data_IF_957468980342
#
_entry.id   IF_957468980342
#
_cell.length_a   1.000
_cell.length_b   1.000
_cell.length_c   1.000
_cell.angle_alpha   90.00
_cell.angle_beta   90.00
_cell.angle_gamma   90.00
#
_symmetry.space_group_name_H-M   'P 1'
#
loop_
_entity.id
_entity.type
_entity.pdbx_description
1 polymer ?
#
# COMPACT_ATOMS: atom_id res chain seq x y z
N UNK A 1 15.75 15.32 -7.00
CA UNK A 1 17.25 15.70 -6.21
C UNK A 1 17.48 14.23 -5.51
N UNK A 2 18.20 13.58 -6.13
CA UNK A 2 18.53 12.00 -5.51
C UNK A 2 19.34 12.30 -4.23
N UNK A 3 18.90 11.70 -3.19
CA UNK A 3 19.46 11.40 -1.91
C UNK A 3 20.18 10.25 -1.95
N UNK A 4 21.21 10.34 -1.35
CA UNK A 4 22.27 9.06 -1.08
C UNK A 4 22.27 9.21 0.78
N UNK A 5 21.16 8.05 0.86
CA UNK A 5 20.75 7.67 2.05
C UNK A 5 22.07 6.85 3.18
N UNK A 6 22.85 6.69 2.35
CA UNK A 6 24.44 5.92 3.53
C UNK A 6 25.06 7.22 3.70
N UNK A 7 24.50 8.32 3.60
CA UNK A 7 26.02 9.25 4.21
C UNK A 7 24.83 10.30 4.71
N UNK A 8 25.45 11.28 5.49
CA UNK A 8 24.59 12.45 6.46
C UNK A 8 23.69 11.63 7.47
N UNK A 9 23.12 12.93 8.28
CA UNK A 9 22.11 12.17 9.77
C UNK A 9 20.92 11.00 8.94
N UNK A 10 20.73 9.81 9.62
CA UNK A 10 19.97 8.94 9.38
C UNK A 10 18.34 9.29 9.31
N UNK A 11 17.91 9.92 10.53
CA UNK A 11 16.48 10.75 11.04
C UNK A 11 16.44 11.43 10.26
N UNK A 12 16.98 12.77 9.70
CA UNK A 12 16.58 13.82 8.72
C UNK A 12 16.72 13.47 7.41
N UNK A 13 17.46 12.56 6.69
CA UNK A 13 16.75 11.91 5.69
C UNK A 13 16.18 11.41 5.56
N UNK A 14 15.90 10.16 6.50
CA UNK A 14 14.85 9.57 6.53
C UNK A 14 13.42 10.19 6.45
N UNK A 15 13.18 11.09 7.53
CA UNK A 15 12.32 11.87 7.16
C UNK A 15 11.84 12.68 5.74
N UNK A 16 13.01 13.47 5.56
CA UNK A 16 12.98 14.43 4.01
C UNK A 16 12.65 13.37 3.09
N UNK A 17 12.87 11.84 3.05
CA UNK A 17 12.91 11.26 2.20
C UNK A 17 11.25 10.53 2.27
N UNK A 18 10.99 10.55 3.70
CA UNK A 18 9.29 9.81 4.17
C UNK A 18 8.25 11.10 3.22
N UNK A 19 8.41 12.31 4.46
CA UNK A 19 7.88 13.23 3.86
C UNK A 19 7.01 13.11 2.11
N UNK A 20 7.33 13.21 0.96
CA UNK A 20 7.29 13.21 -0.07
C UNK A 20 6.24 12.26 -0.72
N UNK A 21 6.73 10.85 0.64
CA UNK A 21 5.68 9.34 -0.26
C UNK A 21 4.47 9.77 1.00
N UNK A 22 4.56 10.21 1.80
CA UNK A 22 3.17 10.75 3.00
C UNK A 22 2.03 11.49 2.03
N UNK A 23 2.98 11.94 1.90
CA UNK A 23 2.08 13.34 0.98
C UNK A 23 1.49 12.79 0.01
N UNK A 24 2.18 12.11 -0.82
CA UNK A 24 1.36 11.44 -1.69
C UNK A 24 0.48 10.45 -1.62
N UNK A 25 0.48 9.59 -0.46
CA UNK A 25 -0.60 8.82 -0.23
C UNK A 25 -1.61 9.41 0.14
N UNK A 26 -1.81 10.44 1.06
CA UNK A 26 -2.54 11.63 1.70
C UNK A 26 -3.12 12.35 0.30
N UNK A 27 -2.55 12.31 -0.40
CA UNK A 27 -2.99 13.28 -1.70
C UNK A 27 -4.20 11.83 -2.16
N UNK A 28 -3.43 10.93 -2.88
CA UNK A 28 -4.35 9.69 -2.94
C UNK A 28 -5.46 9.63 -2.36
N UNK A 29 -5.61 9.51 -0.82
CA UNK A 29 -6.68 9.28 -0.62
C UNK A 29 -7.75 10.74 -0.35
N UNK A 30 -7.17 11.56 -0.42
CA UNK A 30 -8.05 12.88 -0.98
C UNK A 30 -8.60 12.77 -2.12
N UNK A 31 -8.30 12.98 -3.17
CA UNK A 31 -8.74 12.52 -4.74
C UNK A 31 -9.93 11.48 -4.80
N UNK A 32 -9.51 10.00 -3.94
CA UNK A 32 -10.25 8.96 -4.03
C UNK A 32 -11.64 9.53 -3.22
N UNK A 33 -11.76 10.30 -2.67
CA UNK A 33 -12.46 11.30 -1.55
C UNK A 33 -13.02 12.13 -2.44
N UNK A 34 -12.46 12.73 -3.37
CA UNK A 34 -13.73 13.75 -4.37
C UNK A 34 -14.26 12.93 -5.22
N UNK A 35 -13.36 11.79 -6.14
CA UNK A 35 -13.97 10.62 -7.20
C UNK A 35 -15.12 9.85 -6.68
N UNK A 36 -15.14 9.83 -5.52
CA UNK A 36 -16.54 9.04 -4.88
C UNK A 36 -17.42 9.61 -4.94
N UNK A 37 -17.32 11.31 -4.00
CA UNK A 37 -18.15 12.28 -3.67
C UNK A 37 -18.86 12.82 -5.31
N UNK A 38 -18.35 12.96 -6.54
CA UNK A 38 -18.82 13.17 -7.85
C UNK A 38 -19.45 12.53 -8.16
N UNK A 39 -18.92 10.99 -8.21
CA UNK A 39 -19.46 9.87 -8.62
C UNK A 39 -21.02 10.39 -7.69
N UNK A 40 -20.89 9.75 -6.27
CA UNK A 40 -22.13 9.65 -5.68
C UNK A 40 -22.96 10.79 -5.66
N UNK A 41 -22.99 12.01 -5.97
CA UNK A 41 -23.63 13.12 -6.03
C UNK A 41 -24.20 13.40 -7.50
N UNK A 42 -23.41 13.17 -8.66
CA UNK A 42 -23.66 13.03 -9.96
C UNK A 42 -24.57 11.81 -10.15
N UNK A 43 -24.14 10.78 -10.20
CA UNK A 43 -24.87 9.54 -11.07
C UNK A 43 -25.46 8.22 -9.71
N UNK A 44 -25.74 9.11 -8.45
CA UNK A 44 -26.57 8.48 -7.39
C UNK A 44 -26.38 7.01 -6.65
N UNK A 45 -27.16 6.77 -5.94
CA UNK A 45 -26.48 5.74 -5.11
C UNK A 45 -26.20 4.46 -5.90
N UNK A 46 -26.96 3.70 -7.17
CA UNK A 46 -26.05 2.40 -7.65
C UNK A 46 -25.13 2.62 -8.55
N UNK A 47 -24.51 3.88 -8.93
CA UNK A 47 -23.65 4.03 -9.59
C UNK A 47 -22.41 4.09 -8.51
N UNK A 48 -22.62 4.93 -7.61
CA UNK A 48 -21.56 5.07 -6.20
C UNK A 48 -21.52 3.18 -5.63
N UNK A 49 -22.67 2.45 -5.60
CA UNK A 49 -22.34 1.17 -5.40
C UNK A 49 -21.29 0.39 -6.08
N UNK A 50 -21.39 0.54 -7.56
CA UNK A 50 -20.73 -0.19 -8.74
C UNK A 50 -19.40 0.37 -8.58
N UNK A 51 -19.18 1.58 -8.30
CA UNK A 51 -17.41 2.12 -7.91
C UNK A 51 -17.18 1.89 -6.69
N UNK A 52 -17.72 1.61 -5.74
CA UNK A 52 -17.43 0.76 -4.65
C UNK A 52 -17.01 -0.32 -4.66
N UNK A 53 -17.47 -1.05 -5.16
CA UNK A 53 -17.86 -2.59 -5.55
C UNK A 53 -16.14 -2.98 -6.04
N UNK A 54 -16.20 -2.13 -7.44
CA UNK A 54 -15.05 -2.11 -8.10
C UNK A 54 -13.97 -1.67 -7.21
N UNK A 55 -13.60 -0.99 -6.69
CA UNK A 55 -12.89 -0.57 -5.74
C UNK A 55 -11.68 -1.53 -5.58
N UNK A 56 -12.87 -2.50 -4.38
CA UNK A 56 -11.93 -3.67 -3.85
C UNK A 56 -11.81 -4.49 -4.59
N UNK A 57 -11.57 -4.68 -5.82
CA UNK A 57 -10.93 -6.06 -6.93
C UNK A 57 -9.62 -4.88 -6.99
N UNK A 58 -9.85 -3.64 -7.38
CA UNK A 58 -9.20 -2.79 -8.35
C UNK A 58 -7.93 -2.51 -6.82
N UNK A 59 -8.28 -2.53 -5.92
CA UNK A 59 -7.52 -2.19 -4.71
C UNK A 59 -6.21 -3.99 -5.01
N UNK A 60 -7.41 -5.25 -4.78
CA UNK A 60 -6.94 -6.50 -4.89
C UNK A 60 -5.47 -6.36 -6.44
N UNK A 61 -5.86 -6.23 -7.11
CA UNK A 61 -4.67 -6.21 -8.67
C UNK A 61 -4.00 -5.40 -8.35
N UNK A 62 -4.29 -4.01 -7.89
CA UNK A 62 -2.78 -3.07 -7.52
C UNK A 62 -1.86 -3.36 -6.59
N UNK A 63 -2.60 -4.22 -5.93
CA UNK A 63 -1.77 -4.66 -4.69
C UNK A 63 -0.55 -6.05 -5.09
N UNK A 64 -1.09 -6.34 -6.09
CA UNK A 64 0.09 -7.32 -7.01
C UNK A 64 1.20 -6.76 -7.42
N UNK A 65 0.48 -5.68 -8.17
CA UNK A 65 1.94 -4.32 -8.86
C UNK A 65 2.49 -4.22 -8.43
N UNK A 66 2.25 -4.00 -6.91
CA UNK A 66 2.45 -2.92 -5.69
C UNK A 66 3.52 -3.69 -4.55
N UNK A 67 3.20 -4.90 -4.87
CA UNK A 67 4.09 -6.18 -4.27
C UNK A 67 5.26 -6.23 -5.18
N UNK A 68 4.61 -6.43 -6.08
CA UNK A 68 6.33 -7.21 -7.32
C UNK A 68 7.36 -5.75 -7.56
N UNK A 69 6.46 -4.34 -7.55
CA UNK A 69 7.68 -3.35 -7.57
C UNK A 69 8.08 -3.18 -6.58
N UNK A 70 8.03 -3.46 -5.28
CA UNK A 70 8.39 -3.17 -4.21
C UNK A 70 9.34 -4.21 -3.83
N UNK A 71 9.14 -5.25 -4.07
CA UNK A 71 10.49 -6.66 -4.12
C UNK A 71 11.51 -5.78 -4.65
N UNK A 72 10.79 -5.63 -5.97
CA UNK A 72 12.20 -5.18 -7.04
C UNK A 72 12.81 -4.07 -6.67
N UNK A 73 12.22 -3.25 -6.08
CA UNK A 73 12.80 -2.06 -5.79
C UNK A 73 14.00 -2.22 -4.45
N UNK A 74 13.58 -3.15 -3.36
CA UNK A 74 14.96 -3.43 -2.04
C UNK A 74 15.56 -4.09 -3.05
N UNK A 75 15.76 -4.88 -4.14
CA UNK A 75 16.95 -5.21 -5.26
C UNK A 75 17.57 -4.41 -5.55
N UNK A 76 17.35 -2.89 -6.21
CA UNK A 76 17.92 -1.95 -7.04
C UNK A 76 18.22 -1.16 -5.57
N UNK A 77 17.46 -1.12 -5.02
CA UNK A 77 18.19 -0.13 -3.48
C UNK A 77 19.53 -0.73 -3.23
N UNK A 78 19.77 -2.28 -3.35
CA UNK A 78 20.79 -2.63 -2.87
C UNK A 78 21.84 -2.57 -3.70
N UNK A 79 21.62 -2.71 -5.43
CA UNK A 79 22.93 -2.36 -6.49
C UNK A 79 22.99 -1.20 -6.19
N UNK A 80 22.50 -0.23 -5.72
CA UNK A 80 23.13 1.42 -6.02
C UNK A 80 23.23 1.80 -4.73
N UNK A 81 23.17 1.15 -3.59
CA UNK A 81 24.23 1.20 -2.04
C UNK A 81 25.79 0.40 -2.50
N UNK A 82 25.36 -0.84 -3.73
CA UNK A 82 26.85 -1.70 -3.74
C UNK A 82 27.62 -0.65 -5.12
N UNK A 83 27.14 0.50 -5.37
CA UNK A 83 27.13 1.03 -6.43
C UNK A 83 27.99 0.03 -7.75
N UNK A 84 26.91 -1.16 -8.04
CA UNK A 84 26.89 -2.02 -8.91
C UNK A 84 26.01 -1.42 -10.30
N UNK A 85 26.85 -0.82 -11.09
CA UNK A 85 25.81 -0.24 -12.26
C UNK A 85 25.21 -1.52 -13.80
N UNK A 86 25.83 -2.60 -13.33
CA UNK A 86 25.76 -3.63 -14.20
C UNK A 86 24.68 -4.37 -13.64
N UNK A 87 24.63 -4.50 -12.03
CA UNK A 87 23.70 -5.18 -11.21
C UNK A 87 22.47 -4.48 -11.71
N UNK A 88 22.38 -3.21 -11.13
CA UNK A 88 21.18 -2.21 -11.71
C UNK A 88 20.56 -2.76 -12.51
N UNK A 89 21.59 -2.30 -13.42
CA UNK A 89 20.75 -2.39 -15.39
C UNK A 89 20.03 -4.01 -15.45
N UNK A 90 20.89 -4.52 -14.88
CA UNK A 90 20.31 -6.34 -15.11
C UNK A 90 19.27 -6.79 -14.41
N UNK A 91 19.09 -6.32 -13.19
CA UNK A 91 17.51 -6.06 -12.46
C UNK A 91 16.94 -5.32 -12.73
N UNK A 92 16.66 -3.95 -13.17
CA UNK A 92 15.27 -2.94 -13.69
C UNK A 92 15.19 -3.59 -14.81
N UNK A 93 16.04 -4.55 -15.93
CA UNK A 93 15.13 -5.00 -16.92
C UNK A 93 14.66 -6.43 -16.44
N UNK A 94 15.10 -7.26 -16.01
CA UNK A 94 14.08 -8.23 -15.42
C UNK A 94 13.40 -7.90 -15.06
N UNK A 95 13.41 -7.18 -14.35
CA UNK A 95 11.89 -6.99 -13.42
C UNK A 95 11.11 -6.22 -13.88
N UNK A 96 11.39 -5.38 -15.12
CA UNK A 96 10.11 -4.53 -15.71
C UNK A 96 10.07 -5.74 -16.45
N UNK A 97 10.65 -6.91 -17.47
CA UNK A 97 10.23 -7.46 -18.18
C UNK A 97 8.96 -8.55 -17.75
N UNK A 98 9.42 -9.31 -16.28
CA UNK A 98 8.70 -9.82 -15.24
C UNK A 98 6.93 -9.25 -14.93
N UNK A 99 7.19 -8.32 -14.54
CA UNK A 99 6.22 -7.44 -14.29
C UNK A 99 5.00 -7.03 -15.38
N UNK A 100 5.41 -6.64 -16.08
CA UNK A 100 4.70 -6.06 -17.41
C UNK A 100 4.14 -7.82 -18.12
N UNK A 101 5.14 -8.71 -17.97
CA UNK A 101 4.71 -9.72 -18.69
C UNK A 101 3.16 -10.39 -17.67
N UNK A 102 3.29 -10.22 -16.16
CA UNK A 102 2.24 -10.07 -14.97
C UNK A 102 1.21 -9.53 -15.38
N UNK A 103 1.51 -8.28 -15.44
CA UNK A 103 0.71 -7.10 -16.43
C UNK A 103 -0.33 -7.48 -17.24
N UNK A 104 0.31 -7.96 -18.48
CA UNK A 104 -0.69 -8.59 -19.74
C UNK A 104 -1.11 -9.86 -19.45
N UNK A 105 -0.17 -10.84 -18.50
CA UNK A 105 -0.99 -12.04 -18.14
C UNK A 105 -2.47 -11.70 -17.14
N UNK A 106 -2.63 -10.83 -16.22
CA UNK A 106 -3.25 -10.49 -15.32
C UNK A 106 -4.49 -9.55 -16.40
N UNK A 107 -3.94 -8.52 -17.21
CA UNK A 107 -5.10 -7.93 -17.88
C UNK A 107 -6.30 -9.18 -19.04
N UNK A 108 -5.30 -9.72 -19.07
CA UNK A 108 -5.76 -10.45 -20.81
C UNK A 108 -6.75 -11.59 -19.93
N UNK A 109 -6.41 -12.00 -18.56
CA UNK A 109 -7.51 -13.03 -17.46
C UNK A 109 -8.70 -12.32 -17.09
N UNK A 110 -8.52 -10.92 -16.72
CA UNK A 110 -9.69 -10.22 -16.22
C UNK A 110 -10.47 -9.68 -17.54
N UNK A 111 -9.90 -9.57 -18.53
CA UNK A 111 -11.37 -9.35 -20.09
C UNK A 111 -11.85 -10.69 -20.14
N UNK A 112 -11.41 -12.05 -20.12
CA UNK A 112 -11.73 -13.47 -20.57
C UNK A 112 -12.71 -13.56 -19.47
N UNK A 113 -12.29 -13.72 -18.07
CA UNK A 113 -12.97 -14.30 -16.96
C UNK A 113 -14.12 -12.77 -16.20
N UNK A 114 -14.40 -11.69 -17.13
CA UNK A 114 -14.85 -10.83 -16.20
C UNK A 114 -16.29 -10.81 -16.02
N UNK A 115 -17.41 -11.72 -16.86
CA UNK A 115 -18.41 -11.73 -16.51
C UNK A 115 -18.27 -13.31 -15.40
N UNK A 116 -17.37 -14.05 -15.67
CA UNK A 116 -17.30 -14.92 -14.34
C UNK A 116 -16.85 -14.36 -12.99
N UNK A 117 -15.85 -13.66 -13.03
CA UNK A 117 -15.16 -12.56 -11.45
C UNK A 117 -16.98 -11.86 -10.98
N UNK A 118 -17.53 -11.19 -12.01
CA UNK A 118 -18.78 -10.67 -11.40
C UNK A 118 -19.86 -11.18 -10.99
N UNK A 119 -20.76 -12.85 -11.55
CA UNK A 119 -20.74 -13.64 -10.76
C UNK A 119 -20.56 -14.22 -9.59
N UNK A 120 -19.38 -14.46 -9.24
CA UNK A 120 -18.81 -15.00 -8.56
C UNK A 120 -18.86 -14.11 -6.94
N UNK A 121 -18.55 -12.38 -7.35
CA UNK A 121 -18.89 -11.54 -6.58
C UNK A 121 -20.12 -11.24 -6.12
N UNK A 122 -21.16 -11.84 -6.65
CA UNK A 122 -22.58 -12.13 -6.23
C UNK A 122 -23.57 -11.13 -7.05
N UNK A 123 -22.68 -9.68 -7.73
CA UNK A 123 -23.15 -8.39 -8.01
C UNK A 123 -24.99 -8.56 -8.45
N UNK A 124 -25.24 -7.90 -7.40
CA UNK A 124 -27.24 -8.01 -8.00
C UNK A 124 -27.27 -7.02 -9.84
N UNK A 125 -28.22 -7.85 -9.78
CA UNK A 125 -28.38 -7.53 -11.55
C UNK A 125 -28.48 -6.18 -11.97
N UNK A 126 -29.65 -5.23 -11.27
CA UNK A 126 -29.54 -3.99 -11.26
C UNK A 126 -28.16 -2.95 -11.47
N UNK A 127 -27.39 -3.51 -10.78
CA UNK A 127 -26.04 -2.91 -10.49
C UNK A 127 -24.71 -4.00 -11.86
N UNK A 128 -25.00 -4.92 -12.50
CA UNK A 128 -24.48 -5.36 -13.12
C UNK A 128 -24.04 -4.83 -14.57
N UNK A 129 -24.59 -3.82 -15.09
CA UNK A 129 -24.62 -3.45 -16.24
C UNK A 129 -23.14 -2.23 -15.99
N UNK A 130 -23.77 -1.67 -14.98
CA UNK A 130 -23.01 -0.07 -14.65
C UNK A 130 -21.46 -0.74 -14.28
N UNK A 131 -21.40 -1.72 -13.18
CA UNK A 131 -20.12 -2.30 -12.81
C UNK A 131 -19.41 -2.92 -13.94
N UNK A 132 -19.61 -3.73 -15.00
CA UNK A 132 -19.62 -4.03 -16.11
C UNK A 132 -18.76 -3.08 -16.94
N UNK A 133 -19.65 -1.95 -17.01
CA UNK A 133 -19.05 -0.81 -18.16
C UNK A 133 -17.49 -0.07 -17.56
N UNK A 134 -17.79 0.10 -16.09
CA UNK A 134 -16.98 0.74 -15.44
C UNK A 134 -15.91 -0.29 -15.61
N UNK A 135 -16.10 -1.29 -14.85
CA UNK A 135 -14.40 -2.12 -14.93
C UNK A 135 -13.69 -2.58 -16.16
N UNK A 136 -14.90 -2.70 -17.48
CA UNK A 136 -13.74 -2.86 -18.45
C UNK A 136 -13.34 -1.60 -19.22
N UNK A 137 -13.61 -0.28 -18.56
CA UNK A 137 -12.67 0.83 -18.66
C UNK A 137 -11.48 0.86 -18.01
N UNK A 138 -12.07 0.90 -16.82
CA UNK A 138 -10.85 0.61 -15.39
C UNK A 138 -9.79 -0.62 -15.88
N UNK A 139 -9.88 -1.31 -16.37
CA UNK A 139 -8.45 -2.41 -16.37
C UNK A 139 -7.68 -2.27 -18.10
N UNK A 140 -8.34 -1.29 -18.68
CA UNK A 140 -7.00 -0.58 -19.60
C UNK A 140 -6.07 0.30 -18.78
N UNK A 141 -6.67 0.23 -17.48
CA UNK A 141 -5.55 1.72 -16.84
C UNK A 141 -4.46 0.42 -16.38
N UNK A 142 -4.47 -0.76 -15.80
CA UNK A 142 -3.83 -1.56 -15.60
C UNK A 142 -2.11 -1.78 -15.77
N UNK A 143 -2.01 -1.28 -17.20
CA UNK A 143 -0.54 -1.10 -18.03
C UNK A 143 -0.11 0.55 -17.34
N UNK A 144 -1.14 1.35 -17.26
CA UNK A 144 -0.32 2.82 -16.47
C UNK A 144 -0.16 2.74 -14.92
N UNK A 145 -0.98 2.13 -14.37
CA UNK A 145 -0.86 1.50 -12.81
C UNK A 145 0.65 0.92 -12.36
N UNK A 146 0.74 -0.33 -13.56
CA UNK A 146 2.04 -0.99 -13.44
C UNK A 146 3.14 0.20 -13.78
N UNK A 147 3.10 0.77 -15.24
CA UNK A 147 3.82 2.00 -15.00
C UNK A 147 4.66 2.85 -14.22
N UNK A 148 3.47 3.55 -13.51
CA UNK A 148 3.88 4.43 -12.21
C UNK A 148 4.11 3.65 -10.95
N UNK A 149 3.93 2.59 -10.51
CA UNK A 149 4.77 1.46 -9.33
C UNK A 149 5.96 1.13 -9.62
N UNK A 150 5.87 0.57 -10.94
CA UNK A 150 7.11 0.40 -11.58
C UNK A 150 8.34 1.72 -11.18
N UNK A 151 8.31 2.66 -12.18
CA UNK A 151 9.46 3.76 -11.91
C UNK A 151 8.76 4.72 -10.61
N UNK A 152 8.43 4.82 -10.21
CA UNK A 152 7.86 5.06 -8.90
C UNK A 152 8.60 4.79 -7.80
N UNK A 153 8.80 2.97 -8.08
CA UNK A 153 9.87 2.35 -6.81
C UNK A 153 10.93 2.38 -7.38
N UNK A 154 11.28 2.73 -8.45
CA UNK A 154 13.14 2.64 -8.95
C UNK A 154 13.67 4.31 -8.50
N UNK A 155 12.63 5.07 -8.85
CA UNK A 155 13.19 6.27 -8.35
C UNK A 155 13.21 6.56 -6.64
N UNK A 156 12.07 5.72 -6.16
CA UNK A 156 12.12 6.01 -4.92
C UNK A 156 13.65 5.00 -4.58
N UNK A 157 14.09 4.27 -5.34
CA UNK A 157 15.48 2.97 -4.75
C UNK A 157 16.60 3.77 -4.82
N UNK A 158 16.32 5.12 -6.14
CA UNK A 158 17.41 6.02 -6.22
C UNK A 158 17.68 7.38 -5.10
N UNK A 159 16.69 6.99 -4.72
CA UNK A 159 16.41 8.08 -3.26
C UNK A 159 15.79 9.56 -3.93
N UNK A 160 14.52 9.09 -4.51
CA UNK A 160 13.93 10.49 -5.51
C UNK A 160 12.63 10.19 -4.97
N UNK A 161 11.87 10.43 -4.31
CA UNK A 161 10.55 10.59 -3.72
C UNK A 161 9.80 11.34 -3.97
N UNK A 162 10.18 12.61 -4.25
CA UNK A 162 9.49 13.96 -5.04
C UNK A 162 8.84 13.93 -6.30
N UNK A 163 9.87 12.92 -7.18
CA UNK A 163 9.43 13.16 -8.57
C UNK A 163 7.68 12.16 -8.41
N UNK A 164 8.06 10.77 -7.86
CA UNK A 164 6.62 10.44 -8.01
C UNK A 164 5.27 11.08 -7.65
N UNK A 165 5.94 11.75 -6.40
CA UNK A 165 4.30 12.52 -5.64
C UNK A 165 4.25 13.51 -6.87
N UNK A 166 4.81 14.50 -7.32
CA UNK A 166 4.24 14.99 -8.15
C UNK A 166 3.88 14.75 -9.85
N UNK A 167 4.34 13.79 -10.13
CA UNK A 167 2.97 13.30 -11.16
C UNK A 167 2.08 12.48 -11.00
N UNK A 168 1.69 12.21 -9.08
CA UNK A 168 0.71 11.54 -8.54
C UNK A 168 -0.40 12.64 -8.48
N UNK A 169 0.38 14.02 -7.72
CA UNK A 169 -0.61 15.29 -7.55
C UNK A 169 -1.07 15.83 -9.40
N UNK A 170 -0.25 15.78 -10.37
CA UNK A 170 -0.92 15.84 -11.28
C UNK A 170 -2.38 15.17 -11.80
N UNK A 171 -1.79 13.65 -11.47
CA UNK A 171 -3.07 12.72 -11.70
C UNK A 171 -4.00 13.23 -11.00
N UNK A 172 -3.88 13.59 -9.87
CA UNK A 172 -5.05 13.85 -8.70
C UNK A 172 -6.01 14.75 -9.08
N UNK A 173 -5.17 15.86 -9.25
CA UNK A 173 -5.40 17.34 -10.24
C UNK A 173 -6.31 16.95 -11.52
N UNK A 174 -5.51 16.42 -12.31
CA UNK A 174 -6.30 15.68 -13.63
C UNK A 174 -7.59 15.14 -13.60
N UNK A 175 -7.71 13.88 -12.74
CA UNK A 175 -9.09 13.19 -12.34
C UNK A 175 -10.00 14.20 -11.81
N UNK A 176 -9.83 14.90 -10.78
CA UNK A 176 -10.88 15.35 -10.51
C UNK A 176 -11.71 16.30 -11.75
N UNK A 177 -10.56 17.00 -12.25
CA UNK A 177 -10.95 18.18 -13.99
C UNK A 177 -12.00 17.28 -14.62
N UNK A 178 -11.12 16.15 -15.45
CA UNK A 178 -11.95 15.40 -15.81
C UNK A 178 -13.22 14.62 -15.74
N UNK A 179 -13.13 14.17 -14.69
CA UNK A 179 -14.36 13.89 -13.63
C UNK A 179 -15.82 14.71 -14.18
N UNK A 180 -15.40 16.35 -13.30
CA UNK A 180 -16.08 17.25 -13.51
C UNK A 180 -16.18 17.75 -15.24
N UNK A 181 -15.47 17.17 -15.85
CA UNK A 181 -16.03 17.48 -17.08
C UNK A 181 -16.77 15.71 -17.92
N UNK A 182 -15.87 15.02 -17.96
CA UNK A 182 -17.24 14.00 -18.54
C UNK A 182 -18.24 13.26 -17.57
N UNK A 183 -18.32 13.49 -16.46
CA UNK A 183 -19.61 12.92 -15.87
C UNK A 183 -20.54 14.29 -15.65
N UNK A 184 -20.01 15.45 -15.33
CA UNK A 184 -21.00 16.74 -15.18
C UNK A 184 -21.49 17.63 -16.36
N UNK A 185 -20.05 17.73 -17.29
CA UNK A 185 -20.15 18.28 -18.29
C UNK A 185 -21.02 17.58 -19.68
N UNK A 186 -20.41 16.68 -20.04
CA UNK A 186 -20.32 15.73 -20.88
C UNK A 186 -21.41 14.56 -21.31
N UNK A 187 -22.10 14.66 -19.92
CA UNK A 187 -22.88 13.35 -19.14
C UNK A 187 -22.53 11.76 -19.29
N UNK A 188 -21.23 11.64 -19.48
CA UNK A 188 -21.51 10.10 -19.77
C UNK A 188 -21.12 9.27 -18.91
N UNK A 189 -22.15 9.65 -18.16
CA UNK A 189 -21.88 8.89 -16.99
C UNK A 189 -21.16 8.05 -15.76
N UNK A 190 -21.40 6.49 -15.64
CA UNK A 190 -19.96 5.87 -14.68
C UNK A 190 -19.03 5.46 -15.73
N UNK A 191 -19.26 5.53 -17.03
CA UNK A 191 -17.96 5.70 -17.74
C UNK A 191 -17.17 6.61 -17.95
N UNK A 192 -17.68 7.97 -17.92
CA UNK A 192 -16.96 9.01 -17.94
C UNK A 192 -15.73 9.04 -16.68
N UNK A 193 -16.50 8.74 -15.80
CA UNK A 193 -15.05 8.44 -14.18
C UNK A 193 -14.49 7.88 -14.23
N UNK A 194 -14.57 6.41 -14.97
CA UNK A 194 -13.61 5.21 -15.21
C UNK A 194 -12.55 5.67 -16.42
N UNK A 195 -13.11 6.33 -17.53
CA UNK A 195 -12.44 7.04 -18.42
C UNK A 195 -11.56 8.13 -17.54
N UNK A 196 -11.49 9.15 -16.97
CA UNK A 196 -11.06 9.95 -16.07
C UNK A 196 -9.77 9.37 -15.23
N UNK A 197 -10.47 8.53 -14.73
CA UNK A 197 -9.45 7.85 -13.74
C UNK A 197 -8.36 7.52 -14.98
N UNK A 198 -8.58 6.47 -15.68
CA UNK A 198 -7.66 6.04 -16.91
C UNK A 198 -6.79 6.72 -17.40
N UNK A 199 -7.48 7.67 -17.92
CA UNK A 199 -6.56 8.74 -18.48
C UNK A 199 -5.53 9.44 -17.85
N UNK A 200 -5.81 9.61 -16.10
CA UNK A 200 -5.07 10.58 -15.23
C UNK A 200 -4.01 9.82 -14.91
N UNK A 201 -4.21 8.38 -14.35
CA UNK A 201 -3.32 7.15 -14.62
C UNK A 201 -2.51 6.87 -15.49
N UNK A 202 -2.72 7.04 -16.93
CA UNK A 202 -1.63 7.07 -18.13
C UNK A 202 -0.75 8.43 -18.15
N UNK A 203 -1.56 9.62 -17.67
CA UNK A 203 -0.91 10.95 -17.96
C UNK A 203 0.55 10.74 -16.46
N UNK A 204 0.24 10.30 -15.76
CA UNK A 204 1.29 10.06 -14.33
C UNK A 204 2.24 8.88 -14.75
N UNK A 205 1.63 7.78 -15.51
CA UNK A 205 2.17 6.62 -15.95
C UNK A 205 3.46 6.30 -16.82
N UNK A 206 3.12 7.42 -17.69
CA UNK A 206 3.62 7.66 -19.26
C UNK A 206 4.69 8.84 -18.87
N UNK A 207 4.22 9.80 -17.81
CA UNK A 207 4.82 10.84 -17.70
C UNK A 207 5.98 10.18 -16.85
N UNK A 208 6.11 9.91 -15.61
CA UNK A 208 7.08 9.13 -15.06
C UNK A 208 7.95 8.38 -15.46
N UNK A 209 7.36 7.45 -16.60
CA UNK A 209 8.12 7.00 -17.73
C UNK A 209 9.19 8.15 -18.61
N UNK A 210 8.30 8.29 -18.92
CA UNK A 210 9.90 9.50 -19.94
C UNK A 210 10.20 10.16 -18.77
N UNK A 211 10.11 11.25 -18.04
CA UNK A 211 11.05 11.25 -16.91
C UNK A 211 12.28 10.75 -16.38
N UNK A 212 11.68 9.89 -16.10
CA UNK A 212 12.90 8.74 -15.57
C UNK A 212 14.14 8.47 -16.78
N UNK A 213 13.06 8.01 -18.09
CA UNK A 213 13.89 8.13 -19.27
C UNK A 213 15.08 8.87 -19.26
N UNK A 214 14.54 10.35 -19.82
CA UNK A 214 15.14 11.57 -19.84
C UNK A 214 16.28 12.19 -19.28
N UNK A 215 15.45 11.87 -17.33
CA UNK A 215 16.64 12.60 -16.58
C UNK A 215 17.42 11.88 -15.69
N UNK A 216 17.04 10.51 -15.58
CA UNK A 216 17.51 8.80 -14.88
C UNK A 216 18.18 8.09 -15.68
N UNK A 217 18.68 8.21 -16.98
CA UNK A 217 19.04 7.37 -17.96
C UNK A 217 20.10 6.29 -17.42
N UNK A 218 21.10 6.91 -16.40
CA UNK A 218 21.72 5.91 -15.94
C UNK A 218 21.11 4.52 -15.49
N UNK A 219 20.23 5.06 -15.14
CA UNK A 219 19.08 3.81 -13.83
C UNK A 219 18.56 2.99 -14.97
N UNK A 220 18.45 2.85 -16.39
CA UNK A 220 17.49 2.12 -16.92
C UNK A 220 18.79 1.48 -17.93
N UNK A 221 18.64 0.36 -18.10
CA UNK A 221 19.38 -0.90 -19.17
C UNK A 221 19.18 -0.26 -20.55
N UNK A 222 20.58 -0.32 -21.09
CA UNK A 222 20.54 -0.26 -22.57
C UNK A 222 20.41 -1.54 -23.01
N UNK A 223 18.97 -1.41 -23.87
CA UNK A 223 18.30 -3.18 -24.11
C UNK A 223 19.04 -3.70 -25.29
N UNK A 224 20.33 -2.98 -25.68
CA UNK A 224 20.81 -4.33 -26.65
C UNK A 224 22.02 -4.68 -25.85
N UNK A 225 22.76 -4.46 -24.46
CA UNK A 225 23.59 -4.95 -23.75
C UNK A 225 22.40 -6.02 -22.47
N UNK A 226 21.31 -6.27 -22.58
CA UNK A 226 20.66 -6.88 -21.41
C UNK A 226 20.78 -8.20 -22.19
N UNK A 227 21.72 -8.94 -21.01
CA UNK A 227 21.77 -10.23 -21.02
C UNK A 227 20.83 -11.17 -20.02
N UNK A 228 20.05 -12.37 -20.24
CA UNK A 228 19.44 -12.77 -19.55
C UNK A 228 20.45 -13.56 -18.40
N UNK A 229 20.01 -12.67 -17.12
CA UNK A 229 20.52 -13.45 -16.28
C UNK A 229 19.80 -14.27 -15.00
N UNK A 230 20.04 -15.68 -15.04
CA UNK A 230 19.07 -16.20 -14.26
C UNK A 230 19.41 -16.07 -12.64
N UNK A 231 20.65 -15.88 -12.44
CA UNK A 231 20.38 -15.41 -11.08
C UNK A 231 19.97 -13.93 -10.74
N UNK A 232 19.67 -13.06 -11.47
CA UNK A 232 19.20 -11.88 -10.96
C UNK A 232 18.02 -11.62 -10.76
N UNK A 233 17.36 -12.88 -11.85
CA UNK A 233 15.73 -13.36 -12.28
C UNK A 233 15.43 -14.19 -10.92
N UNK A 234 16.10 -14.90 -10.41
CA UNK A 234 15.82 -15.67 -9.27
C UNK A 234 15.53 -14.77 -8.00
N UNK A 235 16.59 -13.62 -7.83
CA UNK A 235 16.56 -13.16 -6.79
C UNK A 235 15.56 -11.97 -6.79
N UNK A 236 15.18 -11.39 -8.47
CA UNK A 236 14.04 -10.70 -8.33
C UNK A 236 12.58 -11.41 -7.95
N UNK A 237 12.48 -13.11 -8.77
CA UNK A 237 11.50 -13.73 -8.32
C UNK A 237 11.20 -13.81 -6.82
N UNK A 238 12.22 -14.31 -5.78
CA UNK A 238 12.29 -14.67 -4.35
C UNK A 238 11.96 -12.81 -4.06
N UNK A 239 12.05 -12.35 -4.14
CA UNK A 239 11.77 -10.98 -3.56
C UNK A 239 10.30 -9.93 -3.59
N UNK A 240 10.38 -10.84 -4.77
CA UNK A 240 9.06 -9.70 -5.60
C UNK A 240 8.05 -10.63 -5.14
N UNK A 241 7.80 -11.90 -5.30
CA UNK A 241 6.70 -13.00 -5.27
C UNK A 241 6.03 -12.96 -3.45
N UNK A 242 7.32 -12.98 -2.60
CA UNK A 242 7.37 -12.87 -1.19
C UNK A 242 6.59 -11.43 -0.66
N UNK A 243 6.76 -10.35 -1.43
CA UNK A 243 6.79 -9.15 -0.62
C UNK A 243 5.07 -9.33 -1.63
N UNK A 244 4.76 -9.84 -2.86
CA UNK A 244 3.67 -9.76 -3.48
C UNK A 244 2.71 -10.82 -2.38
N UNK A 245 3.30 -11.72 -2.26
CA UNK A 245 2.48 -12.86 -1.25
C UNK A 245 1.93 -12.00 0.07
N UNK A 246 3.11 -10.99 0.42
CA UNK A 246 3.13 -10.23 1.94
C UNK A 246 1.26 -9.49 1.90
N UNK A 247 1.61 -8.61 0.26
CA UNK A 247 0.55 -7.64 0.54
C UNK A 247 -1.01 -8.52 -0.03
N UNK A 248 -0.46 -9.48 -0.46
CA UNK A 248 -2.35 -9.82 -0.86
C UNK A 248 -2.83 -11.18 0.19
N UNK A 249 -1.89 -10.96 1.13
CA UNK A 249 -2.10 -11.78 2.18
C UNK A 249 -3.06 -10.82 3.21
N UNK A 250 -2.22 -9.32 3.38
CA UNK A 250 -2.67 -8.45 4.49
C UNK A 250 -4.18 -8.02 3.53
N UNK A 251 -4.04 -7.98 2.69
CA UNK A 251 -5.75 -7.38 2.17
C UNK A 251 -6.85 -8.83 2.48
N UNK A 252 -6.13 -9.63 1.36
CA UNK A 252 -7.39 -11.01 2.40
C UNK A 252 -7.47 -10.96 3.59
N UNK A 253 -7.08 -10.84 4.51
CA UNK A 253 -6.96 -11.05 5.93
C UNK A 253 -7.86 -9.70 6.51
N UNK A 254 -7.92 -8.65 6.17
CA UNK A 254 -8.68 -7.53 6.28
C UNK A 254 -10.31 -7.69 6.10
N UNK A 255 -10.62 -8.41 5.00
CA UNK A 255 -11.67 -9.15 4.21
C UNK A 255 -12.17 -10.44 4.76
N UNK A 256 -11.23 -10.93 5.29
CA UNK A 256 -12.16 -11.83 6.84
C UNK A 256 -12.74 -11.42 7.67
N UNK A 257 -12.52 -10.05 8.40
CA UNK A 257 -12.34 -9.67 9.76
C UNK A 257 -13.78 -8.91 9.04
N UNK A 258 -13.45 -7.99 8.11
CA UNK A 258 -14.78 -7.33 7.68
C UNK A 258 -16.18 -8.84 7.20
N UNK A 259 -15.65 -9.65 6.94
CA UNK A 259 -17.27 -10.52 6.89
C UNK A 259 -17.82 -10.73 7.99
N UNK A 260 -17.04 -11.20 9.24
CA UNK A 260 -17.15 -11.58 10.43
C UNK A 260 -18.16 -9.79 11.48
N UNK A 261 -17.73 -8.82 11.13
CA UNK A 261 -18.32 -7.98 11.38
C UNK A 261 -19.42 -7.87 10.73
N UNK A 262 -19.71 -7.79 9.30
CA UNK A 262 -20.76 -7.81 8.99
C UNK A 262 -22.01 -8.50 9.05
N UNK A 263 -21.32 -9.81 10.40
CA UNK A 263 -22.49 -10.83 11.08
C UNK A 263 -23.11 -10.29 11.98
N UNK A 264 -22.76 -8.98 12.81
CA UNK A 264 -23.22 -8.29 14.10
C UNK A 264 -23.92 -7.42 13.83
N UNK A 265 -24.24 -7.22 12.22
CA UNK A 265 -25.78 -6.32 11.52
C UNK A 265 -25.00 -4.74 11.46
N UNK A 266 -26.06 -4.16 10.90
CA UNK A 266 -26.00 -2.83 10.66
C UNK A 266 -25.36 -2.05 11.36
N UNK A 267 -25.52 -1.59 12.42
CA UNK A 267 -24.98 -0.74 13.54
C UNK A 267 -23.07 -1.22 13.83
N UNK A 268 -22.53 -2.47 13.76
CA UNK A 268 -21.23 -2.94 13.71
C UNK A 268 -20.66 -2.62 12.79
N UNK A 269 -20.93 -2.74 11.36
CA UNK A 269 -20.47 -2.37 9.96
C UNK A 269 -20.67 -0.71 9.96
N UNK A 270 -21.53 -0.07 10.29
CA UNK A 270 -21.82 1.51 10.04
C UNK A 270 -20.70 1.63 10.81
N UNK A 271 -20.67 1.41 12.25
CA UNK A 271 -19.29 1.99 13.10
C UNK A 271 -17.82 1.61 12.54
N UNK A 272 -17.77 0.23 12.00
CA UNK A 272 -16.27 -0.30 11.47
C UNK A 272 -15.78 0.69 10.39
N UNK A 273 -17.15 0.62 9.63
CA UNK A 273 -16.72 1.53 8.05
C UNK A 273 -16.36 2.74 8.27
N UNK A 274 -16.86 3.46 9.51
CA UNK A 274 -16.68 4.89 9.59
C UNK A 274 -14.89 4.80 10.28
N UNK A 275 -15.13 4.13 11.37
CA UNK A 275 -13.48 4.06 12.16
C UNK A 275 -12.01 3.72 11.50
N UNK A 276 -12.52 2.53 10.58
CA UNK A 276 -11.32 2.52 9.27
C UNK A 276 -11.14 3.41 8.56
N UNK A 277 -11.99 4.41 8.12
CA UNK A 277 -11.40 5.51 7.09
C UNK A 277 -10.46 6.68 8.36
N UNK A 278 -10.91 6.94 9.47
CA UNK A 278 -10.02 6.79 10.42
C UNK A 278 -8.82 6.60 10.62
N UNK A 279 -8.84 5.17 10.70
CA UNK A 279 -7.23 4.47 10.71
C UNK A 279 -6.41 4.38 9.47
N UNK A 280 -7.27 4.71 8.28
CA UNK A 280 -6.38 4.86 6.65
C UNK A 280 -5.88 5.91 7.29
N UNK A 281 -5.83 6.96 7.88
CA UNK A 281 -5.15 8.05 7.88
C UNK A 281 -3.95 8.38 9.08
N UNK A 282 -4.23 7.38 10.40
CA UNK A 282 -3.41 7.27 10.95
C UNK A 282 -2.33 6.42 11.07
N UNK A 283 -2.49 5.43 10.01
CA UNK A 283 -1.86 4.39 9.93
C UNK A 283 -0.75 4.35 8.41
N UNK A 284 -0.99 4.91 7.25
CA UNK A 284 -0.39 4.99 5.86
C UNK A 284 0.39 6.04 6.04
N UNK A 285 0.49 7.03 6.90
CA UNK A 285 1.97 7.50 7.76
C UNK A 285 3.14 6.41 7.94
N UNK A 286 2.57 5.85 8.65
CA UNK A 286 3.91 4.89 9.23
C UNK A 286 4.29 3.89 8.48
N UNK A 287 2.83 3.64 7.58
CA UNK A 287 3.25 2.13 6.42
C UNK A 287 4.62 3.39 5.38
N UNK A 288 4.17 4.32 5.34
CA UNK A 288 5.40 5.01 4.14
C UNK A 288 6.72 5.31 4.64
N UNK A 289 6.11 5.38 5.70
CA UNK A 289 7.97 5.49 6.76
C UNK A 289 8.41 4.23 6.97
N UNK A 290 7.97 3.15 7.22
CA UNK A 290 8.65 1.63 6.89
C UNK A 290 9.11 1.52 5.74
N UNK A 291 8.17 1.97 4.35
CA UNK A 291 8.86 1.51 2.98
C UNK A 291 9.66 3.06 2.52
N UNK A 292 10.23 3.93 3.35
CA UNK A 292 10.65 4.85 3.28
C UNK A 292 12.41 4.30 3.91
N UNK A 293 12.16 3.52 4.84
CA UNK A 293 13.04 2.89 6.01
C UNK A 293 13.71 1.35 4.95
N UNK A 294 12.73 0.75 4.63
CA UNK A 294 13.46 -0.33 3.33
C UNK A 294 14.08 0.21 2.43
N UNK A 295 13.94 1.44 2.18
CA UNK A 295 14.74 2.04 0.98
C UNK A 295 16.12 2.34 1.62
N UNK A 296 16.17 2.98 2.85
CA UNK A 296 17.51 2.93 4.05
C UNK A 296 18.02 2.04 4.07
N UNK A 297 17.70 1.13 4.67
CA UNK A 297 18.55 -0.64 4.83
C UNK A 297 18.51 -1.25 3.94
N UNK A 298 18.09 -1.09 2.80
CA UNK A 298 18.74 -1.79 1.86
C UNK A 298 19.85 -1.22 0.79
N UNK A 299 19.78 0.33 0.51
CA UNK A 299 21.16 0.99 0.31
C UNK A 299 22.34 0.56 1.29
N UNK A 300 21.94 0.69 2.09
CA UNK A 300 23.29 0.78 3.72
C UNK A 300 23.95 -1.10 3.32
N UNK A 301 22.72 -1.63 3.47
CA UNK A 301 22.71 -3.15 3.15
C UNK A 301 24.13 -3.77 2.12
N UNK A 302 23.75 -2.98 1.26
CA UNK A 302 24.66 -3.04 -0.14
C UNK A 302 25.99 -2.05 0.06
N UNK A 303 25.57 -1.14 0.85
CA UNK A 303 26.75 -0.58 1.01
C UNK A 303 27.53 -0.97 1.97
N UNK A 304 27.54 -2.33 3.00
CA UNK A 304 28.07 -3.41 3.93
C UNK A 304 28.11 -2.20 5.04
N UNK A 305 26.65 -1.19 5.36
CA UNK A 305 27.29 -0.30 6.25
C UNK A 305 26.43 -1.02 8.12
N UNK A 306 27.15 -1.61 8.09
CA UNK A 306 26.24 -2.73 9.42
C UNK A 306 26.02 -1.96 10.72
N UNK A 307 26.62 -1.05 10.97
CA UNK A 307 26.78 -0.02 11.99
C UNK A 307 25.39 1.24 11.79
N UNK A 308 25.49 1.53 10.75
CA UNK A 308 24.26 2.37 10.43
C UNK A 308 23.03 1.70 10.01
N UNK A 309 22.83 0.27 9.51
CA UNK A 309 21.64 -0.27 9.65
C UNK A 309 20.87 -0.02 11.20
N UNK A 310 22.03 -0.62 11.75
CA UNK A 310 22.02 -1.02 13.50
C UNK A 310 21.63 0.71 13.78
N UNK A 311 22.24 1.77 13.90
CA UNK A 311 21.34 3.31 13.99
C UNK A 311 20.12 3.38 14.16
N UNK A 312 20.08 3.30 12.67
CA UNK A 312 18.55 3.42 12.09
C UNK A 312 17.59 2.80 12.23
N UNK A 313 17.48 1.47 12.64
CA UNK A 313 17.09 0.84 12.63
C UNK A 313 16.21 1.21 14.51
N UNK A 314 17.00 1.20 15.44
CA UNK A 314 16.91 2.28 16.73
C UNK A 314 15.72 3.20 16.29
N UNK A 315 16.75 4.02 16.06
CA UNK A 315 16.26 5.54 15.58
C UNK A 315 14.97 5.65 15.07
N UNK A 316 14.78 5.10 13.39
CA UNK A 316 13.77 4.83 12.87
C UNK A 316 12.01 3.92 14.17
N UNK A 317 12.61 3.00 14.88
CA UNK A 317 11.45 2.34 15.76
C UNK A 317 11.25 3.44 16.90
N UNK A 318 12.30 4.30 17.61
CA UNK A 318 11.83 5.66 18.19
C UNK A 318 10.97 6.63 17.52
N UNK A 319 11.21 6.75 16.18
CA UNK A 319 10.46 8.07 15.68
C UNK A 319 8.89 7.42 15.32
N UNK A 320 9.53 6.22 14.86
CA UNK A 320 7.49 5.73 14.20
C UNK A 320 7.04 5.24 16.08
N UNK A 321 7.39 4.80 16.88
CA UNK A 321 6.95 4.41 18.33
C UNK A 321 6.50 5.79 18.54
N UNK A 322 7.05 6.88 18.69
CA UNK A 322 6.63 8.21 19.24
C UNK A 322 5.85 9.01 18.43
N UNK A 323 5.61 9.02 17.08
CA UNK A 323 4.67 9.19 15.78
C UNK A 323 3.29 9.07 16.20
N UNK A 324 3.25 7.44 16.26
CA UNK A 324 2.42 6.42 16.69
C UNK A 324 1.54 6.79 17.91
N UNK A 325 2.69 7.03 18.90
CA UNK A 325 2.19 7.25 20.29
C UNK A 325 1.44 8.32 20.37
N UNK A 326 1.56 9.46 19.79
CA UNK A 326 0.92 10.56 19.60
C UNK A 326 -0.24 10.79 18.55
N UNK A 327 -0.39 9.81 17.74
CA UNK A 327 -1.57 9.33 17.25
C UNK A 327 -2.72 8.84 17.89
N UNK A 328 -2.27 7.85 18.23
CA UNK A 328 -2.83 6.81 19.28
C UNK A 328 -3.66 7.92 20.50
N UNK A 329 -2.86 8.89 21.02
CA UNK A 329 -3.41 9.93 21.93
C UNK A 329 -4.23 10.61 21.57
N UNK A 330 -4.13 11.38 20.07
CA UNK A 330 -5.31 12.12 19.48
C UNK A 330 -6.62 11.42 19.05
N UNK A 331 -6.29 10.42 18.94
CA UNK A 331 -7.03 9.26 18.11
C UNK A 331 -8.35 8.90 19.57
N UNK A 332 -7.64 8.48 20.54
CA UNK A 332 -8.47 8.48 21.82
C UNK A 332 -8.60 9.20 22.26
N UNK A 333 -8.53 10.39 22.35
CA UNK A 333 -8.69 11.76 22.96
C UNK A 333 -10.27 12.23 22.30
N UNK A 334 -9.80 12.17 21.12
CA UNK A 334 -11.04 12.91 20.00
C UNK A 334 -11.71 11.88 19.33
N UNK A 335 -11.54 10.70 19.87
CA UNK A 335 -12.41 9.38 18.84
C UNK A 335 -13.91 10.01 19.18
N UNK A 336 -14.77 10.61 19.81
CA UNK A 336 -16.06 11.00 19.55
C UNK A 336 -16.21 11.99 18.55
N UNK A 337 -15.49 12.93 18.87
CA UNK A 337 -15.32 14.33 17.52
C UNK A 337 -15.15 13.52 15.97
N UNK A 338 -13.82 12.64 15.67
CA UNK A 338 -13.58 12.21 15.05
C UNK A 338 -14.79 11.14 14.11
N UNK A 339 -15.14 10.38 15.39
CA UNK A 339 -16.57 9.58 14.48
C UNK A 339 -17.39 10.76 13.99
N UNK A 340 -18.03 11.67 14.59
CA UNK A 340 -19.13 12.62 14.44
C UNK A 340 -18.90 13.44 12.73
N UNK A 341 -17.50 13.15 12.61
CA UNK A 341 -17.57 13.57 10.89
C UNK A 341 -18.30 12.80 10.04
N UNK A 342 -18.42 11.53 10.43
CA UNK A 342 -18.84 9.63 9.54
C UNK A 342 -20.12 10.09 9.63
N UNK A 343 -20.66 9.96 11.03
CA UNK A 343 -21.35 9.28 12.17
C UNK A 343 -23.00 10.44 11.94
N UNK A 344 -24.01 10.58 11.51
CA UNK A 344 -25.39 11.54 11.74
C UNK A 344 -25.59 11.33 13.38
N UNK A 345 -26.11 12.57 14.07
CA UNK A 345 -26.06 13.16 15.51
C UNK A 345 -27.28 12.11 16.00
N UNK A 346 -28.16 11.63 15.57
CA UNK A 346 -29.12 10.65 16.29
C UNK A 346 -29.12 8.95 15.76
N UNK A 347 -27.34 8.80 15.26
CA UNK A 347 -27.34 7.14 15.26
C UNK A 347 -26.10 7.30 16.46
N UNK A 348 -26.78 7.03 17.77
CA UNK A 348 -26.21 6.61 19.28
C UNK A 348 -25.01 5.74 19.61
N UNK A 349 -25.48 4.78 18.96
CA UNK A 349 -25.09 3.45 18.96
C UNK A 349 -24.16 2.67 18.27
N UNK A 350 -24.08 3.44 16.71
CA UNK A 350 -23.10 3.69 16.46
C UNK A 350 -21.76 3.98 16.52
N UNK A 351 -22.09 5.94 17.13
CA UNK A 351 -21.26 6.34 17.67
C UNK A 351 -20.41 5.86 18.86
N UNK A 352 -21.29 4.93 20.01
CA UNK A 352 -20.65 4.60 20.87
C UNK A 352 -19.77 3.56 20.40
N UNK A 353 -20.34 2.55 19.38
CA UNK A 353 -19.20 1.46 18.42
C UNK A 353 -17.90 1.82 18.14
N UNK A 354 -18.26 2.91 17.36
CA UNK A 354 -16.99 3.38 16.55
C UNK A 354 -16.10 3.97 17.51
N UNK A 355 -16.12 4.79 18.68
CA UNK A 355 -15.32 4.96 19.51
C UNK A 355 -15.00 4.33 20.67
N UNK A 356 -15.48 2.99 20.75
CA UNK A 356 -14.96 1.75 21.56
C UNK A 356 -14.01 1.31 20.58
N UNK A 357 -14.25 1.08 19.25
CA UNK A 357 -13.52 0.76 18.12
C UNK A 357 -11.78 1.42 18.41
N UNK A 358 -12.04 2.91 18.39
CA UNK A 358 -11.02 3.92 18.00
C UNK A 358 -10.12 3.95 19.08
N UNK A 359 -10.92 4.03 20.16
CA UNK A 359 -9.97 3.72 21.69
C UNK A 359 -9.33 1.93 21.86
N UNK A 360 -9.76 1.03 21.36
CA UNK A 360 -9.23 -0.58 21.78
C UNK A 360 -7.67 -0.54 20.52
N UNK A 361 -8.00 0.28 19.06
CA UNK A 361 -7.42 -0.24 18.21
C UNK A 361 -6.16 0.64 18.48
N UNK A 362 -6.71 2.00 18.16
CA UNK A 362 -5.98 3.59 18.07
C UNK A 362 -5.35 3.50 19.15
N UNK A 363 -5.27 2.73 20.77
CA UNK A 363 -4.25 2.62 21.66
C UNK A 363 -3.22 2.02 21.53
N UNK A 364 -2.87 1.55 20.27
CA UNK A 364 -1.65 0.56 19.94
C UNK A 364 -0.98 0.38 18.92
N UNK A 365 -1.48 1.71 17.89
CA UNK A 365 -0.53 2.00 17.16
C UNK A 365 0.58 2.10 17.12
N UNK A 366 1.16 2.43 17.74
CA UNK A 366 2.74 1.35 18.20
C UNK A 366 2.97 0.43 17.76
N UNK A 367 2.26 -0.54 18.15
CA UNK A 367 2.36 -2.03 17.57
C UNK A 367 2.21 -1.73 15.78
N UNK A 368 1.45 -1.46 14.92
CA UNK A 368 1.74 -1.38 13.68
C UNK A 368 2.72 -0.51 12.99
N UNK A 369 2.65 0.75 13.97
CA UNK A 369 4.00 1.36 12.99
C UNK A 369 5.43 0.44 13.44
N UNK A 370 5.77 -0.21 14.13
CA UNK A 370 6.73 -1.48 14.57
C UNK A 370 6.72 -2.27 13.46
N UNK A 371 5.43 -2.61 13.47
CA UNK A 371 5.63 -3.57 12.32
C UNK A 371 5.72 -3.61 10.88
N UNK A 372 4.95 -2.00 10.57
CA UNK A 372 5.53 -1.73 9.02
C UNK A 372 6.95 -1.54 9.02
N UNK A 373 7.77 -1.28 10.22
CA UNK A 373 9.29 -1.03 9.97
C UNK A 373 10.14 -2.65 10.10
N UNK A 374 9.23 -3.12 10.51
CA UNK A 374 9.63 -5.23 10.23
C UNK A 374 9.58 -5.70 9.06
N UNK A 375 8.73 -5.18 8.66
CA UNK A 375 8.11 -5.65 7.08
C UNK A 375 9.29 -4.54 5.91
N UNK A 376 9.54 -3.22 6.58
CA UNK A 376 10.79 -2.64 5.61
C UNK A 376 12.16 -3.01 5.47
N UNK A 377 12.15 -3.60 7.10
CA UNK A 377 13.70 -4.30 7.19
C UNK A 377 13.96 -5.50 6.63
N UNK A 378 13.01 -6.58 7.14
CA UNK A 378 13.07 -7.92 6.28
C UNK A 378 13.41 -8.38 5.03
N UNK A 379 12.12 -7.49 4.32
CA UNK A 379 12.68 -6.98 2.71
C UNK A 379 13.81 -6.40 2.27
N UNK A 380 14.23 -5.56 2.74
CA UNK A 380 15.39 -5.03 2.70
C UNK A 380 16.65 -5.67 2.98
N UNK A 381 16.82 -6.71 3.82
CA UNK A 381 18.08 -7.75 3.97
C UNK A 381 18.36 -8.92 3.36
N UNK A 382 17.41 -9.20 2.13
CA UNK A 382 17.28 -10.06 1.28
C UNK A 382 16.41 -11.27 2.11
N UNK A 383 15.38 -11.23 2.72
CA UNK A 383 14.68 -11.75 3.91
C UNK A 383 13.00 -11.57 4.31
N UNK A 384 12.73 -11.82 2.58
CA UNK A 384 11.26 -11.05 2.41
C UNK A 384 10.43 -12.35 2.78
N UNK A 385 10.74 -13.68 3.21
CA UNK A 385 10.08 -14.57 3.51
C UNK A 385 9.28 -14.26 5.37
N UNK A 386 10.59 -13.62 6.04
CA UNK A 386 9.64 -13.22 6.90
C UNK A 386 9.12 -11.92 7.22
N UNK A 387 8.96 -11.59 6.16
CA UNK A 387 7.81 -10.02 6.21
C UNK A 387 6.45 -10.79 6.04
N UNK A 388 6.35 -12.13 5.43
CA UNK A 388 5.46 -13.17 4.89
C UNK A 388 5.11 -13.97 6.48
N UNK A 389 6.26 -14.43 6.94
CA UNK A 389 6.11 -14.92 8.24
C UNK A 389 5.45 -14.13 9.19
N UNK A 390 5.48 -13.13 9.58
CA UNK A 390 5.04 -11.73 11.03
C UNK A 390 3.53 -11.35 10.10
N UNK A 391 3.24 -11.24 8.70
CA UNK A 391 1.98 -11.36 8.44
C UNK A 391 1.00 -12.33 8.30
N UNK A 392 1.59 -13.53 8.24
CA UNK A 392 0.62 -14.83 8.44
C UNK A 392 0.48 -14.50 10.21
N UNK A 393 0.99 -14.38 11.16
CA UNK A 393 1.08 -14.51 12.60
C UNK A 393 0.25 -13.35 12.79
N UNK A 394 0.87 -11.94 12.40
CA UNK A 394 -0.60 -10.55 12.56
C UNK A 394 -1.90 -11.08 12.38
N UNK A 395 -2.16 -11.27 11.00
CA UNK A 395 -3.63 -11.69 10.80
C UNK A 395 -4.11 -12.94 10.94
N UNK A 396 -3.19 -13.98 10.59
CA UNK A 396 -3.77 -14.94 10.93
C UNK A 396 -4.24 -15.90 12.57
N UNK A 397 -3.61 -14.93 13.58
CA UNK A 397 -3.74 -14.87 14.70
C UNK A 397 -4.87 -13.84 15.02
N UNK A 398 -4.60 -12.31 14.42
CA UNK A 398 -5.84 -11.66 14.36
C UNK A 398 -7.46 -12.07 14.26
N UNK A 399 -7.66 -13.04 12.79
CA UNK A 399 -8.50 -13.48 12.23
C UNK A 399 -8.83 -15.01 13.53
N UNK A 400 -8.26 -15.83 14.08
CA UNK A 400 -8.42 -16.77 14.62
C UNK A 400 -9.13 -16.33 15.45
N UNK A 401 -8.25 -15.19 16.03
CA UNK A 401 -8.74 -14.48 18.04
C UNK A 401 -10.36 -14.13 17.95
N UNK A 402 -10.20 -13.26 16.52
CA UNK A 402 -11.30 -12.57 16.33
C UNK A 402 -12.67 -12.91 16.35
N UNK A 403 -12.51 -14.30 15.55
CA UNK A 403 -13.83 -15.81 15.91
C UNK A 403 -13.83 -16.33 16.91
N UNK A 404 -12.92 -16.64 17.58
CA UNK A 404 -13.07 -16.91 18.91
C UNK A 404 -13.43 -16.52 19.93
N UNK A 405 -13.33 -14.90 19.92
CA UNK A 405 -13.15 -13.72 21.06
C UNK A 405 -14.94 -13.48 20.90
N UNK A 406 -15.13 -13.27 19.50
CA UNK A 406 -16.51 -12.78 18.86
C UNK A 406 -17.88 -13.24 19.89
N UNK A 407 -17.50 -14.60 19.96
CA UNK A 407 -18.70 -15.59 20.89
C UNK A 407 -19.02 -14.47 22.47
N UNK A 408 -17.73 -14.63 22.83
CA UNK A 408 -18.05 -14.65 24.11
C UNK A 408 -18.34 -13.26 25.03
N UNK A 409 -17.16 -12.27 24.28
CA UNK A 409 -17.63 -10.71 24.57
C UNK A 409 -17.61 -9.62 23.22
N UNK A 410 -18.15 -10.39 22.56
CA UNK A 410 -19.38 -9.62 20.94
C UNK A 410 -17.95 -8.88 20.41
N UNK A 411 -18.34 -7.98 19.54
CA UNK A 411 -17.37 -6.66 18.43
C UNK A 411 -16.23 -6.20 19.48
N UNK A 412 -16.24 -6.46 20.80
CA UNK A 412 -15.05 -5.74 21.39
C UNK A 412 -13.79 -7.16 21.49
N UNK A 413 -14.21 -8.31 21.32
CA UNK A 413 -13.30 -9.37 21.28
C UNK A 413 -12.61 -9.17 19.80
N UNK A 414 -13.87 -8.85 18.90
CA UNK A 414 -13.36 -8.72 17.40
C UNK A 414 -11.79 -7.36 17.02
N UNK A 415 -12.03 -6.26 17.92
CA UNK A 415 -11.24 -4.59 18.52
C UNK A 415 -10.29 -5.33 18.97
N UNK A 416 -10.41 -6.46 19.88
CA UNK A 416 -9.03 -6.41 20.86
C UNK A 416 -8.18 -7.41 19.81
N UNK A 417 -8.64 -8.20 19.42
CA UNK A 417 -8.00 -9.51 18.40
C UNK A 417 -6.45 -8.65 17.56
N UNK A 418 -7.18 -7.50 16.99
CA UNK A 418 -6.08 -6.63 16.01
C UNK A 418 -5.05 -6.34 16.84
N UNK A 419 -4.84 -5.24 17.80
CA UNK A 419 -3.60 -5.02 18.76
C UNK A 419 -2.96 -5.90 18.95
N UNK A 420 -3.76 -7.51 19.87
CA UNK A 420 -3.01 -8.64 19.96
C UNK A 420 -2.19 -9.13 19.15
N UNK A 421 -2.77 -9.17 17.66
CA UNK A 421 -2.08 -10.20 16.28
C UNK A 421 -0.73 -9.08 16.04
N UNK A 422 -1.07 -7.88 16.20
CA UNK A 422 0.54 -6.48 16.34
C UNK A 422 1.36 -7.31 17.17
N UNK A 423 1.07 -7.51 18.31
CA UNK A 423 1.86 -7.39 19.71
C UNK A 423 3.03 -8.89 19.13
N UNK A 424 1.85 -9.89 18.83
CA UNK A 424 2.67 -10.93 18.42
C UNK A 424 3.89 -10.75 17.46
N UNK A 425 3.47 -10.45 16.17
CA UNK A 425 4.00 -10.29 14.92
C UNK A 425 5.48 -9.55 15.42
N UNK A 426 5.40 -8.13 16.06
CA UNK A 426 6.56 -7.75 16.75
C UNK A 426 7.27 -8.31 17.40
N UNK A 427 6.89 -9.18 18.65
CA UNK A 427 7.86 -10.05 19.56
C UNK A 427 8.54 -10.88 18.85
N UNK A 428 7.45 -11.42 17.86
CA UNK A 428 8.67 -12.29 16.79
C UNK A 428 9.27 -11.16 16.14
N UNK A 429 9.26 -10.74 15.24
CA UNK A 429 10.25 -10.09 14.59
C UNK A 429 11.46 -9.18 15.39
N UNK A 430 11.40 -8.44 16.18
CA UNK A 430 11.98 -7.89 17.54
C UNK A 430 12.64 -9.44 17.90
N UNK A 431 12.60 -10.64 18.63
CA UNK A 431 13.33 -11.57 18.95
C UNK A 431 14.10 -11.79 17.90
N UNK A 432 13.32 -12.35 16.66
CA UNK A 432 13.89 -12.94 15.71
C UNK A 432 15.29 -12.08 15.05
N UNK A 433 15.05 -10.74 14.75
CA UNK A 433 16.27 -9.51 14.87
C UNK A 433 17.54 -9.75 15.93
N UNK A 434 16.71 -9.85 16.95
CA UNK A 434 18.39 -9.98 17.98
C UNK A 434 18.64 -11.09 18.20
N UNK A 435 18.43 -12.26 18.07
CA UNK A 435 19.13 -13.60 17.69
C UNK A 435 19.35 -13.64 16.72
N UNK A 436 19.29 -13.41 15.19
CA UNK A 436 19.91 -13.06 14.59
C UNK A 436 20.52 -12.36 13.66
N UNK A 437 20.89 -11.02 14.42
CA UNK A 437 21.40 -9.50 13.89
C UNK A 437 22.73 -10.19 13.12
N UNK A 438 23.23 -10.86 13.75
CA UNK A 438 24.89 -11.04 13.08
C UNK A 438 24.53 -12.11 11.85
N UNK A 439 23.64 -12.32 11.43
CA UNK A 439 23.68 -13.45 10.06
C UNK A 439 22.73 -12.45 8.99
N UNK A 440 22.17 -11.71 9.89
CA UNK A 440 21.25 -10.75 8.77
C UNK A 440 21.79 -9.25 8.37
N UNK A 441 22.99 -8.90 8.75
CA UNK A 441 23.09 -7.56 8.90
C UNK A 441 24.67 -8.35 7.94
N UNK A 442 25.04 -7.25 6.88
CA UNK A 442 26.23 -7.79 5.96
C UNK A 442 27.27 -7.97 6.95
N UNK A 443 28.67 -8.38 6.75
CA UNK A 443 29.93 -8.60 7.39
C UNK A 443 30.67 -7.73 7.12
N UNK A 444 31.37 -6.91 8.34
CA UNK A 444 32.31 -5.90 7.92
C UNK A 444 32.97 -5.80 7.69
#
# INVERSE_FOLDING_TARGET
MYRDLTKGSIIRGLLLFALPMIAGNLLQQLYNIADTLIVGQALGRNALAAVGSAYTLMTFLTSIFLGLSMGSGALFSIALGKKDDALLRSAVGHAFGLILAVTVVLNVLVYAFLDAILRFLQIPQELYGQMREYLVIIFAGLLATFLYNFFACLLRAAGNSVAPLCFLGLSAGLNIALDLLFVLRFGWGIAGAAAATVFSQYVSGIGLTVYTALRCRGLLPDIRSLRFDRQVLADILDMSLLTCAQQSAMNFGILLVQRLVDSFGPVTMAAFAAAVKIDSFAYLPVQDFGNAFSTFVAQNYGAGQRQRIRRGFRDATLVSAGFSALISLLVCVFAQPLMRIFVQAGEVEVLAAGVRYLRIEGACYVGIGCLFLLYGFYRAVKRPGMSVVLTVISLGVRVALAYLLAGPIGEVGIWAAIPIGWALADVTGYGYYLLRRAKLLPEE
#
